data_IF_443871752136
#
_entry.id   IF_443871752136
#
_cell.length_a   1.000
_cell.length_b   1.000
_cell.length_c   1.000
_cell.angle_alpha   90.00
_cell.angle_beta   90.00
_cell.angle_gamma   90.00
#
_symmetry.space_group_name_H-M   'P 1'
#
loop_
_entity.id
_entity.type
_entity.pdbx_description
1 polymer ?
#
# COMPACT_ATOMS: atom_id res chain seq x y z
N UNK A 1 19.49 7.71 18.87
CA UNK A 1 19.67 6.53 18.39
C UNK A 1 18.54 5.88 17.47
N UNK A 2 17.20 5.95 17.52
CA UNK A 2 16.17 5.92 16.80
C UNK A 2 16.54 6.30 15.52
N UNK A 3 16.83 7.62 14.99
CA UNK A 3 16.67 7.76 13.63
C UNK A 3 17.73 7.09 12.57
N UNK A 4 19.37 7.03 13.36
CA UNK A 4 20.44 6.20 12.62
C UNK A 4 19.26 5.01 12.02
N UNK A 5 19.21 3.95 13.34
CA UNK A 5 18.30 2.55 12.74
C UNK A 5 16.94 2.89 11.74
N UNK A 6 16.64 3.71 11.91
CA UNK A 6 15.28 4.28 10.91
C UNK A 6 15.99 4.22 9.58
N UNK A 7 16.99 5.11 9.05
CA UNK A 7 17.93 5.26 7.79
C UNK A 7 18.57 4.25 7.85
N UNK A 8 19.46 3.29 8.22
CA UNK A 8 19.85 2.05 7.80
C UNK A 8 18.40 1.06 7.13
N UNK A 9 17.58 1.13 7.97
CA UNK A 9 16.16 0.59 7.72
C UNK A 9 15.79 0.45 6.39
N UNK A 10 15.43 2.01 6.22
CA UNK A 10 15.37 2.59 4.67
C UNK A 10 16.27 1.48 3.42
N UNK A 11 17.54 2.29 3.62
CA UNK A 11 18.63 2.07 2.95
C UNK A 11 18.58 0.25 2.52
N UNK A 12 18.19 -0.07 3.54
CA UNK A 12 18.29 -2.43 3.97
C UNK A 12 17.32 -2.36 2.90
N UNK A 13 16.23 -1.87 2.69
CA UNK A 13 14.92 -2.13 2.60
C UNK A 13 14.59 -1.76 0.61
N UNK A 14 15.76 -0.86 0.22
CA UNK A 14 15.24 -0.29 -0.80
C UNK A 14 15.66 -1.25 -1.76
N UNK A 15 14.57 -1.81 -3.30
CA UNK A 15 14.39 -2.64 -3.70
C UNK A 15 14.83 -1.77 -5.05
N UNK A 16 16.39 -1.54 -5.24
CA UNK A 16 17.17 -0.92 -6.34
C UNK A 16 16.36 -0.78 -7.88
N UNK A 17 16.22 -2.23 -8.18
CA UNK A 17 15.94 -2.46 -9.68
C UNK A 17 14.23 -1.64 -9.65
N UNK A 18 13.62 -1.77 -8.96
CA UNK A 18 12.01 -1.20 -8.78
C UNK A 18 12.17 0.00 -8.51
N UNK A 19 13.37 0.77 -7.88
CA UNK A 19 13.43 2.29 -7.60
C UNK A 19 13.74 2.89 -9.11
N UNK A 20 14.62 2.09 -9.70
CA UNK A 20 15.22 2.55 -10.74
C UNK A 20 13.96 3.17 -11.92
N UNK A 21 12.99 1.93 -11.76
CA UNK A 21 12.59 1.61 -12.59
C UNK A 21 11.44 2.96 -12.69
N UNK A 22 10.93 3.00 -11.33
CA UNK A 22 9.96 4.09 -10.61
C UNK A 22 10.87 5.72 -10.75
N UNK A 23 12.19 5.89 -11.33
CA UNK A 23 13.25 6.72 -11.85
C UNK A 23 13.09 7.52 -13.17
N UNK A 24 12.95 6.19 -14.18
CA UNK A 24 12.92 6.13 -15.17
C UNK A 24 11.80 6.41 -15.41
N UNK A 25 10.08 6.26 -14.86
CA UNK A 25 8.94 6.62 -14.96
C UNK A 25 8.68 8.44 -14.80
N UNK A 26 9.38 8.75 -13.79
CA UNK A 26 9.49 10.11 -13.33
C UNK A 26 10.46 11.31 -14.42
N UNK A 27 11.47 10.64 -15.36
CA UNK A 27 11.86 10.95 -15.89
C UNK A 27 11.19 11.05 -17.22
N UNK A 28 10.63 10.39 -17.58
CA UNK A 28 9.34 10.16 -19.04
C UNK A 28 8.42 11.17 -18.50
N UNK A 29 8.03 11.01 -17.42
CA UNK A 29 7.01 11.92 -17.16
C UNK A 29 7.05 13.60 -17.56
N UNK A 30 8.31 13.71 -16.27
CA UNK A 30 8.52 15.74 -16.49
C UNK A 30 10.25 15.42 -16.78
N UNK A 31 10.78 14.83 -17.16
CA UNK A 31 12.23 15.30 -17.90
C UNK A 31 13.25 15.39 -16.50
N UNK A 32 12.59 15.58 -15.66
CA UNK A 32 13.59 15.59 -14.56
C UNK A 32 14.57 14.25 -14.10
N UNK A 33 15.98 15.02 -13.81
CA UNK A 33 17.38 14.83 -14.04
C UNK A 33 17.19 12.94 -12.80
N UNK A 34 17.80 11.78 -13.58
CA UNK A 34 17.56 10.66 -12.62
C UNK A 34 18.08 11.22 -11.29
N UNK A 35 19.32 11.40 -10.92
CA UNK A 35 20.28 11.58 -10.09
C UNK A 35 19.46 12.51 -8.88
N UNK A 36 19.04 13.69 -9.28
CA UNK A 36 18.51 14.43 -8.63
C UNK A 36 17.25 13.25 -8.08
N UNK A 37 16.31 12.56 -8.76
CA UNK A 37 15.65 12.03 -8.45
C UNK A 37 15.52 11.08 -7.76
N UNK A 38 16.64 10.36 -7.72
CA UNK A 38 17.22 9.27 -6.80
C UNK A 38 17.79 10.31 -5.50
N UNK A 39 18.03 10.94 -4.98
CA UNK A 39 18.01 11.90 -3.62
C UNK A 39 17.26 12.46 -3.28
N UNK A 40 16.17 12.87 -3.95
CA UNK A 40 14.81 13.51 -3.44
C UNK A 40 13.89 12.41 -3.21
N UNK A 41 13.85 11.32 -4.18
CA UNK A 41 13.29 9.75 -3.56
C UNK A 41 14.08 9.47 -2.27
N UNK A 42 15.48 9.47 -1.87
CA UNK A 42 15.86 9.27 -0.48
C UNK A 42 15.32 9.85 0.35
N UNK A 43 15.10 11.23 0.18
CA UNK A 43 15.33 12.11 1.26
C UNK A 43 13.76 11.83 1.79
N UNK A 44 12.65 11.90 0.41
CA UNK A 44 11.34 11.77 0.87
C UNK A 44 11.14 10.44 1.85
N UNK A 45 11.63 9.13 1.64
CA UNK A 45 11.44 8.01 2.08
C UNK A 45 12.04 8.26 3.90
N UNK A 46 13.20 8.99 3.79
CA UNK A 46 13.96 9.54 5.66
C UNK A 46 12.40 10.61 6.07
N UNK A 47 12.48 11.77 5.12
CA UNK A 47 11.53 12.75 6.10
C UNK A 47 10.20 12.66 6.05
N UNK A 48 9.49 12.47 4.74
CA UNK A 48 8.43 12.10 5.07
C UNK A 48 7.34 10.55 4.78
N UNK A 49 8.53 9.23 5.25
CA UNK A 49 7.88 8.38 5.27
C UNK A 49 7.32 8.07 3.40
N UNK A 50 7.82 8.54 2.97
CA UNK A 50 7.26 8.03 1.51
C UNK A 50 8.29 7.51 0.36
N UNK A 51 7.92 6.04 0.53
CA UNK A 51 8.44 5.10 -0.58
C UNK A 51 8.09 5.26 -2.26
N UNK A 52 9.16 4.74 -2.92
CA UNK A 52 9.31 5.26 -4.32
C UNK A 52 7.55 5.47 -5.02
N UNK A 53 6.65 4.38 -4.37
CA UNK A 53 5.68 3.94 -5.20
C UNK A 53 4.94 5.38 -4.85
N UNK A 54 4.86 5.83 -3.30
CA UNK A 54 4.40 7.10 -2.67
C UNK A 54 4.57 8.21 -3.54
N UNK A 55 5.64 8.55 -3.21
CA UNK A 55 6.43 9.50 -4.51
C UNK A 55 5.94 9.79 -5.82
N UNK A 56 5.64 8.46 -6.29
CA UNK A 56 5.40 8.43 -7.96
C UNK A 56 3.85 8.84 -8.03
N UNK A 57 3.22 8.33 -7.46
CA UNK A 57 2.12 8.05 -7.44
C UNK A 57 1.46 9.91 -6.96
N UNK A 58 2.00 9.93 -5.59
CA UNK A 58 1.78 11.24 -5.09
C UNK A 58 2.41 12.53 -6.32
N UNK A 59 3.28 12.32 -7.27
CA UNK A 59 3.93 13.11 -8.05
C UNK A 59 4.58 14.23 -7.12
N UNK A 60 5.02 13.64 -5.86
CA UNK A 60 6.48 14.53 -4.69
C UNK A 60 7.33 15.02 -5.78
N UNK A 61 7.61 14.96 -7.20
CA UNK A 61 8.73 15.27 -7.97
C UNK A 61 8.25 16.80 -8.25
N UNK A 62 7.05 17.05 -7.93
CA UNK A 62 6.86 18.92 -8.54
C UNK A 62 6.32 19.51 -7.44
N UNK A 63 6.45 18.57 -5.92
CA UNK A 63 6.12 19.37 -5.30
C UNK A 63 6.83 19.86 -4.33
N UNK A 64 6.39 21.24 -3.52
CA UNK A 64 7.09 21.50 -2.32
C UNK A 64 7.13 21.03 -0.58
N UNK A 65 8.16 21.34 -0.37
CA UNK A 65 8.21 20.37 1.09
C UNK A 65 6.86 20.63 1.91
N UNK A 66 6.45 22.06 1.78
CA UNK A 66 4.89 22.12 2.45
C UNK A 66 4.02 21.33 1.96
N UNK A 67 3.89 21.27 0.78
CA UNK A 67 2.81 20.57 -0.04
C UNK A 67 3.06 18.85 0.31
N UNK A 68 4.27 18.37 0.23
CA UNK A 68 4.65 17.01 0.82
C UNK A 68 3.98 16.80 2.01
N UNK A 69 4.44 17.88 2.64
CA UNK A 69 3.81 17.63 4.50
C UNK A 69 2.27 17.06 4.97
N UNK A 70 2.08 17.79 3.73
CA UNK A 70 0.20 17.47 3.80
C UNK A 70 -0.30 15.68 3.26
N UNK A 71 0.55 15.22 2.81
CA UNK A 71 0.23 14.15 2.60
C UNK A 71 0.50 12.90 3.42
N UNK A 72 -0.56 11.91 3.43
CA UNK A 72 -0.52 10.42 4.46
C UNK A 72 0.12 9.65 3.74
N UNK A 73 1.13 10.02 4.25
CA UNK A 73 2.27 8.20 2.77
C UNK A 73 1.95 7.25 4.34
N UNK A 74 2.50 5.59 3.30
CA UNK A 74 2.27 4.63 3.79
C UNK A 74 2.74 4.68 5.67
N UNK A 75 3.70 5.25 5.89
CA UNK A 75 4.65 4.98 6.94
C UNK A 75 3.77 5.79 7.95
N UNK A 76 3.22 7.02 7.37
CA UNK A 76 2.14 7.86 8.38
C UNK A 76 1.13 7.59 8.66
N UNK A 77 0.60 6.94 7.59
CA UNK A 77 -0.55 6.17 7.66
C UNK A 77 -0.56 4.69 9.06
N UNK A 78 0.28 3.91 8.60
CA UNK A 78 0.90 2.83 9.77
C UNK A 78 0.89 3.73 11.04
N UNK A 79 1.48 4.80 11.48
CA UNK A 79 1.57 5.23 12.53
C UNK A 79 -0.05 5.53 13.36
N UNK A 80 -0.98 6.36 12.42
CA UNK A 80 -1.94 6.93 12.88
C UNK A 80 -2.69 5.62 13.15
N UNK A 81 -3.19 4.82 12.32
CA UNK A 81 -3.56 3.28 12.41
C UNK A 81 -2.95 2.66 13.90
N UNK A 82 -1.89 2.67 14.47
CA UNK A 82 -1.82 1.89 15.27
C UNK A 82 -2.13 2.80 16.39
N UNK A 83 -2.17 4.11 16.21
CA UNK A 83 -2.85 4.98 17.65
C UNK A 83 -4.00 4.75 17.33
N UNK A 84 -5.05 5.07 16.65
CA UNK A 84 -6.63 4.83 16.50
C UNK A 84 -7.21 3.64 16.81
N UNK A 85 -6.42 2.66 16.05
CA UNK A 85 -7.08 1.32 16.26
C UNK A 85 -6.54 0.27 17.30
N UNK A 86 -7.52 -0.29 18.03
CA UNK A 86 -7.38 -1.16 18.86
C UNK A 86 -6.30 -3.01 18.31
N UNK A 87 -5.18 -2.76 18.50
CA UNK A 87 -4.52 -3.90 17.80
C UNK A 87 -4.87 -5.13 18.12
N UNK A 88 -5.53 -5.64 19.01
CA UNK A 88 -5.90 -6.55 19.78
C UNK A 88 -6.67 -7.35 18.99
N UNK A 89 -7.46 -6.76 17.94
CA UNK A 89 -8.16 -6.57 17.19
C UNK A 89 -8.69 -6.45 15.54
N UNK A 90 -6.58 -6.80 15.41
CA UNK A 90 -6.24 -6.31 13.92
C UNK A 90 -6.86 -7.95 13.27
N UNK A 91 -6.40 -8.51 13.84
CA UNK A 91 -6.47 -10.00 12.70
C UNK A 91 -7.84 -10.42 12.59
N UNK A 92 -8.91 -9.82 13.75
CA UNK A 92 -10.45 -9.74 13.33
C UNK A 92 -10.74 -9.31 11.67
N UNK A 93 -9.77 -8.15 11.53
CA UNK A 93 -10.13 -8.02 10.39
C UNK A 93 -9.50 -8.15 9.16
N UNK A 94 -8.01 -8.18 9.42
CA UNK A 94 -6.91 -8.74 8.47
C UNK A 94 -7.39 -9.97 8.04
N UNK A 95 -7.89 -10.85 8.79
CA UNK A 95 -8.08 -12.24 8.26
C UNK A 95 -9.64 -12.55 7.32
N UNK A 96 -10.21 -12.51 6.28
CA UNK A 96 -10.97 -12.55 5.73
C UNK A 96 -11.63 -13.38 6.51
N UNK A 97 -11.20 -15.10 7.18
CA UNK A 97 -11.70 -16.19 7.43
C UNK A 97 -12.34 -15.79 8.79
N UNK A 98 -11.43 -15.42 9.69
CA UNK A 98 -11.93 -14.51 11.15
C UNK A 98 -12.83 -13.66 10.88
N UNK A 99 -12.92 -12.64 10.13
CA UNK A 99 -13.93 -11.59 9.95
C UNK A 99 -15.62 -12.19 9.89
N UNK A 100 -15.25 -12.90 8.39
CA UNK A 100 -16.73 -13.76 8.00
C UNK A 100 -17.06 -14.34 8.79
N UNK A 101 -16.73 -15.21 10.15
CA UNK A 101 -16.61 -16.38 10.99
C UNK A 101 -17.77 -15.02 12.17
N UNK A 102 -16.63 -14.67 12.63
CA UNK A 102 -16.99 -13.39 13.99
C UNK A 102 -18.40 -12.55 13.27
N UNK A 103 -18.31 -11.74 12.00
CA UNK A 103 -19.46 -10.81 11.68
C UNK A 103 -20.51 -11.60 10.94
N UNK A 104 -20.67 -13.15 10.39
CA UNK A 104 -21.45 -13.69 9.74
C UNK A 104 -23.14 -12.92 9.88
N UNK A 105 -23.41 -13.00 10.88
CA UNK A 105 -24.67 -12.27 11.64
C UNK A 105 -25.11 -11.06 10.97
N UNK A 106 -24.27 -10.61 10.66
CA UNK A 106 -24.27 -9.13 9.63
C UNK A 106 -24.19 -9.58 8.39
N UNK A 107 -23.33 -10.20 7.51
CA UNK A 107 -22.62 -10.49 6.18
C UNK A 107 -24.29 -11.39 5.38
N UNK A 108 -24.82 -10.36 4.81
CA UNK A 108 -25.85 -11.02 4.09
C UNK A 108 -25.79 -11.83 3.09
N UNK A 109 -24.34 -12.26 2.38
CA UNK A 109 -24.02 -13.03 1.36
C UNK A 109 -23.00 -14.06 1.87
N UNK A 110 -23.11 -15.32 1.12
CA UNK A 110 -22.83 -16.41 1.43
C UNK A 110 -21.12 -15.87 1.29
N UNK A 111 -20.35 -16.86 1.98
CA UNK A 111 -19.01 -17.00 2.06
C UNK A 111 -18.50 -18.41 1.96
N UNK A 112 -17.42 -18.30 1.00
CA UNK A 112 -16.86 -19.33 0.47
C UNK A 112 -15.69 -19.39 1.24
N UNK A 113 -15.56 -20.58 1.92
CA UNK A 113 -14.09 -21.28 2.16
C UNK A 113 -13.40 -22.06 1.46
N UNK A 114 -12.20 -21.53 0.32
CA UNK A 114 -11.12 -22.87 -0.21
C UNK A 114 -11.54 -24.46 0.28
N UNK A 115 -11.68 -24.60 1.47
CA UNK A 115 -11.71 -25.85 2.42
C UNK A 115 -13.03 -26.84 2.07
N UNK A 116 -14.32 -25.65 2.00
CA UNK A 116 -15.54 -26.15 1.89
C UNK A 116 -16.12 -26.06 0.35
N UNK A 117 -15.66 -25.40 -0.39
CA UNK A 117 -16.36 -25.16 -1.68
C UNK A 117 -15.84 -26.77 -2.83
N UNK A 118 -17.67 -26.17 -3.10
CA UNK A 118 -17.79 -27.53 -3.98
C UNK A 118 -17.16 -26.96 -5.20
N UNK A 119 -17.50 -27.62 -6.55
CA UNK A 119 -16.61 -27.23 -7.63
C UNK A 119 -17.82 -26.54 -7.97
N UNK A 120 -19.24 -26.86 -7.75
CA UNK A 120 -20.54 -26.13 -8.24
C UNK A 120 -20.82 -24.82 -7.99
N UNK A 121 -20.28 -24.29 -5.99
CA UNK A 121 -20.64 -23.25 -5.77
C UNK A 121 -19.27 -22.19 -6.19
N UNK A 122 -17.84 -23.04 -6.54
CA UNK A 122 -17.43 -21.90 -7.15
C UNK A 122 -17.38 -21.51 -8.18
N UNK A 123 -18.10 -22.13 -9.51
CA UNK A 123 -18.69 -22.08 -10.85
C UNK A 123 -19.68 -20.69 -10.41
N UNK A 124 -20.80 -20.81 -9.34
CA UNK A 124 -21.71 -19.86 -9.60
C UNK A 124 -20.84 -18.43 -9.19
N UNK A 125 -20.21 -18.48 -8.47
CA UNK A 125 -19.56 -17.42 -7.77
C UNK A 125 -18.68 -16.44 -8.57
N UNK A 126 -17.44 -17.18 -9.66
CA UNK A 126 -16.89 -16.90 -10.61
C UNK A 126 -18.01 -16.18 -12.10
N UNK A 127 -18.66 -17.28 -12.57
CA UNK A 127 -19.78 -16.31 -13.07
C UNK A 127 -20.64 -15.31 -12.46
N UNK A 128 -20.99 -15.42 -11.76
CA UNK A 128 -21.16 -13.84 -11.09
C UNK A 128 -20.35 -12.19 -11.12
N UNK A 129 -19.45 -12.90 -11.01
CA UNK A 129 -18.12 -11.63 -11.41
C UNK A 129 -17.61 -11.85 -12.94
N UNK A 130 -18.49 -12.62 -13.76
CA UNK A 130 -17.77 -11.90 -14.83
C UNK A 130 -18.96 -11.67 -15.92
N UNK A 131 -20.11 -11.50 -15.71
CA UNK A 131 -20.94 -10.88 -15.71
C UNK A 131 -21.19 -9.19 -15.74
N UNK A 132 -20.76 -9.29 -14.23
CA UNK A 132 -20.40 -7.20 -14.19
C UNK A 132 -18.92 -6.76 -14.80
N UNK A 133 -18.54 -7.38 -15.51
CA UNK A 133 -16.92 -7.29 -16.31
C UNK A 133 -17.43 -6.74 -17.60
N UNK A 134 -18.84 -7.10 -17.89
CA UNK A 134 -19.36 -7.23 -19.78
C UNK A 134 -20.45 -5.92 -19.68
N UNK A 135 -20.69 -5.18 -18.82
CA UNK A 135 -21.47 -4.26 -18.61
C UNK A 135 -20.46 -2.33 -18.57
#
# INVERSE_FOLDING_TARGET
MAMIGYVARVLTGVRFKKMNHMIDVVHQKCGQNKVRTFFDMLWCAVRYGAGYYDYTMFGFYNMTGAQRDTYLTRVRNKKVSNIMNDMAHDDDFDDKLLFNVRFAKYLRRPTLNGETATVAVSYTHLRAHETLSDL
#
